data_IF_158493396447
#
_entry.id   IF_158493396447
#
_cell.length_a   1.000
_cell.length_b   1.000
_cell.length_c   1.000
_cell.angle_alpha   90.00
_cell.angle_beta   90.00
_cell.angle_gamma   90.00
#
_symmetry.space_group_name_H-M   'P 1'
#
loop_
_entity.id
_entity.type
_entity.pdbx_description
1 polymer ?
#
# COMPACT_ATOMS: atom_id res chain seq x y z
N UNK A 1 11.45 6.95 19.92
CA UNK A 1 12.30 6.16 18.77
C UNK A 1 12.71 7.46 17.43
N UNK A 2 13.68 8.44 17.57
CA UNK A 2 14.01 9.33 16.73
C UNK A 2 13.91 8.62 15.26
N UNK A 3 14.76 7.52 15.06
CA UNK A 3 14.80 6.85 13.99
C UNK A 3 13.89 6.54 12.52
N UNK A 4 12.47 6.67 13.51
CA UNK A 4 11.42 6.44 12.54
C UNK A 4 10.65 7.55 12.21
N UNK A 5 10.62 8.52 13.41
CA UNK A 5 10.00 10.09 13.41
C UNK A 5 9.89 10.58 11.82
N UNK A 6 10.63 10.53 10.81
CA UNK A 6 10.72 10.74 9.36
C UNK A 6 9.11 9.83 9.22
N UNK A 7 9.36 8.73 9.25
CA UNK A 7 8.09 7.66 8.55
C UNK A 7 7.06 7.77 9.07
N UNK A 8 6.54 8.31 10.49
CA UNK A 8 5.33 8.81 11.16
C UNK A 8 5.09 9.64 10.61
N UNK A 9 5.86 10.67 10.79
CA UNK A 9 4.94 11.85 10.22
C UNK A 9 4.66 11.72 8.49
N UNK A 10 5.48 10.91 7.53
CA UNK A 10 4.89 10.67 6.18
C UNK A 10 3.69 9.81 6.61
N UNK A 11 3.37 9.18 7.33
CA UNK A 11 2.19 8.22 7.40
C UNK A 11 1.09 9.53 8.34
N UNK A 12 1.30 10.02 9.10
CA UNK A 12 0.33 11.06 9.94
C UNK A 12 -0.29 12.00 8.57
N UNK A 13 0.68 12.22 7.65
CA UNK A 13 0.06 13.19 6.74
C UNK A 13 -0.79 12.48 5.21
N UNK A 14 -0.64 11.39 5.74
CA UNK A 14 -1.29 10.36 4.51
C UNK A 14 -2.75 9.94 5.16
N UNK A 15 -2.56 9.61 6.40
CA UNK A 15 -4.17 9.60 7.07
C UNK A 15 -4.41 10.57 6.65
N UNK A 16 -4.17 11.87 7.30
CA UNK A 16 -5.21 13.38 6.89
C UNK A 16 -5.52 13.32 5.42
N UNK A 17 -4.34 12.95 4.57
CA UNK A 17 -4.65 13.62 3.15
C UNK A 17 -6.27 12.36 2.94
N UNK A 18 -5.62 11.00 3.10
CA UNK A 18 -6.96 9.87 3.14
C UNK A 18 -8.77 10.17 3.85
N UNK A 19 -8.49 10.99 5.08
CA UNK A 19 -9.90 11.17 5.92
C UNK A 19 -10.03 12.85 4.99
N UNK A 20 -9.31 13.58 4.52
CA UNK A 20 -9.70 14.69 3.43
C UNK A 20 -10.56 14.23 2.16
N UNK A 21 -10.23 12.79 1.43
CA UNK A 21 -11.06 12.21 0.60
C UNK A 21 -12.62 11.84 1.48
N UNK A 22 -13.00 11.72 2.68
CA UNK A 22 -14.20 10.95 2.84
C UNK A 22 -13.97 9.88 3.54
N UNK A 23 -12.74 9.31 3.66
CA UNK A 23 -12.40 8.25 3.90
C UNK A 23 -12.23 8.35 5.43
N UNK A 24 -13.20 7.21 6.38
CA UNK A 24 -12.06 6.94 7.71
C UNK A 24 -11.34 5.69 7.71
N UNK A 25 -10.24 6.75 8.03
CA UNK A 25 -8.83 6.50 8.22
C UNK A 25 -8.03 6.14 9.43
N UNK A 26 -8.95 6.28 10.61
CA UNK A 26 -8.86 5.41 11.83
C UNK A 26 -9.99 3.71 11.51
N UNK A 27 -10.72 3.63 10.70
CA UNK A 27 -11.58 2.40 10.56
C UNK A 27 -10.32 1.37 9.86
N UNK A 28 -9.71 2.12 9.33
CA UNK A 28 -8.45 1.33 8.30
C UNK A 28 -7.23 0.25 8.91
N UNK A 29 -7.79 -1.47 8.55
CA UNK A 29 -6.64 -2.14 9.35
C UNK A 29 -5.30 -1.09 9.15
N UNK A 30 -4.30 -1.40 10.36
CA UNK A 30 -2.70 -1.45 10.07
C UNK A 30 -2.17 -2.86 11.18
N UNK A 31 -0.96 -2.58 9.97
CA UNK A 31 -0.16 -3.56 10.27
C UNK A 31 1.25 -3.07 10.18
N UNK A 32 2.29 -3.16 11.16
CA UNK A 32 3.15 -2.81 11.01
C UNK A 32 4.26 -3.30 10.34
N UNK A 33 4.21 -4.83 9.95
CA UNK A 33 4.86 -5.73 9.35
C UNK A 33 4.67 -5.84 7.49
N UNK A 34 2.79 -5.28 7.12
CA UNK A 34 2.57 -5.74 6.44
C UNK A 34 3.30 -5.81 4.79
N UNK A 35 4.60 -5.33 4.50
CA UNK A 35 5.20 -5.38 3.39
C UNK A 35 6.49 -6.23 4.03
N UNK A 36 7.05 -6.77 4.92
CA UNK A 36 8.38 -7.67 5.18
C UNK A 36 8.17 -9.04 4.37
N UNK A 37 7.12 -9.84 4.03
CA UNK A 37 6.48 -11.08 3.72
C UNK A 37 6.03 -11.34 2.13
N UNK A 38 5.89 -10.13 1.49
CA UNK A 38 5.47 -10.10 0.32
C UNK A 38 6.11 -9.01 -0.46
N UNK A 39 6.94 -7.96 -0.37
CA UNK A 39 6.72 -6.73 -1.21
C UNK A 39 8.59 -6.22 -0.76
N UNK A 40 9.43 -7.34 -1.90
CA UNK A 40 10.96 -6.76 -1.19
C UNK A 40 11.61 -5.60 -2.04
N UNK A 41 10.77 -4.93 -3.06
CA UNK A 41 11.47 -3.59 -3.45
C UNK A 41 10.64 -2.72 -3.32
N UNK A 42 9.83 -2.30 -2.07
CA UNK A 42 8.61 -1.43 -1.56
C UNK A 42 10.12 -0.60 -0.23
N UNK A 43 10.08 0.73 -0.62
CA UNK A 43 11.20 1.74 0.21
C UNK A 43 10.32 2.77 1.38
N UNK A 44 9.13 2.42 1.20
CA UNK A 44 7.93 3.47 1.74
C UNK A 44 6.67 2.61 2.24
N UNK A 45 5.96 3.87 1.88
CA UNK A 45 4.21 3.45 2.24
C UNK A 45 4.06 2.25 1.12
N UNK A 46 3.40 1.16 2.17
CA UNK A 46 2.61 0.00 1.16
C UNK A 46 1.15 -0.10 1.67
N UNK A 47 0.21 -0.53 0.85
CA UNK A 47 -1.20 -0.57 0.92
C UNK A 47 -1.69 -1.83 0.44
N UNK A 48 -2.76 -3.23 0.87
CA UNK A 48 -3.53 -3.72 0.03
C UNK A 48 -5.07 -3.39 0.36
N UNK A 49 -5.78 -4.26 -0.10
CA UNK A 49 -6.90 -4.63 -0.40
C UNK A 49 -7.55 -5.77 -0.12
N UNK A 50 -8.08 -5.88 0.88
CA UNK A 50 -8.81 -8.12 1.05
C UNK A 50 -10.31 -7.49 1.13
N UNK A 51 -11.05 -8.67 0.67
CA UNK A 51 -12.31 -9.05 0.62
C UNK A 51 -12.87 -9.53 2.02
N UNK A 52 -13.70 -8.43 2.76
CA UNK A 52 -13.89 -8.84 4.23
C UNK A 52 -14.54 -10.90 4.20
N UNK A 53 -14.63 -11.29 5.08
CA UNK A 53 -15.28 -12.31 5.24
C UNK A 53 -14.40 -13.52 4.68
N UNK A 54 -13.68 -13.45 3.40
CA UNK A 54 -12.79 -14.50 3.00
C UNK A 54 -11.38 -14.31 2.47
N UNK A 55 -10.93 -14.60 3.85
CA UNK A 55 -9.59 -14.80 4.54
C UNK A 55 -9.00 -15.67 3.56
N UNK A 56 -9.63 -16.66 2.78
CA UNK A 56 -9.04 -17.53 1.67
C UNK A 56 -8.47 -16.82 0.73
N UNK A 57 -8.98 -15.58 -0.03
CA UNK A 57 -8.34 -15.07 -1.05
C UNK A 57 -7.58 -14.27 -0.71
N UNK A 58 -6.53 -14.09 -1.80
CA UNK A 58 -5.57 -13.15 -1.86
C UNK A 58 -5.93 -12.02 -1.77
N UNK A 59 -4.98 -11.05 -1.11
CA UNK A 59 -5.14 -9.27 -1.53
C UNK A 59 -6.20 -9.06 -3.13
N UNK A 60 -6.97 -8.26 -3.39
CA UNK A 60 -7.58 -8.04 -4.82
C UNK A 60 -6.83 -6.96 -5.02
N UNK A 61 -5.80 -6.09 -4.20
CA UNK A 61 -5.13 -5.13 -4.88
C UNK A 61 -4.04 -4.96 -3.54
N UNK A 62 -2.84 -4.43 -4.07
CA UNK A 62 -1.83 -4.51 -3.39
C UNK A 62 -1.13 -3.44 -4.24
N UNK A 63 -0.05 -2.38 -3.24
CA UNK A 63 0.63 -1.02 -3.73
C UNK A 63 1.53 -0.82 -2.97
N UNK A 64 2.23 0.42 -3.25
CA UNK A 64 2.94 1.02 -2.83
C UNK A 64 4.43 2.16 -3.23
N UNK A 65 5.46 2.80 -2.72
CA UNK A 65 5.90 3.66 -2.82
C UNK A 65 7.77 2.51 -3.45
N UNK A 66 8.16 3.03 -4.40
CA UNK A 66 9.43 1.71 -4.74
C UNK A 66 10.47 3.21 -5.48
N UNK A 67 10.79 3.68 -4.89
CA UNK A 67 11.76 5.04 -5.11
C UNK A 67 12.72 4.08 -5.33
N UNK A 68 13.78 3.59 -4.82
CA UNK A 68 15.21 2.90 -4.62
C UNK A 68 14.97 1.64 -6.11
N UNK A 69 13.51 1.09 -6.42
CA UNK A 69 13.71 0.22 -7.58
C UNK A 69 14.11 1.48 -8.92
N UNK A 70 13.02 2.41 -8.83
CA UNK A 70 13.91 3.65 -10.19
C UNK A 70 14.45 4.03 -10.06
N UNK A 71 15.45 4.18 -8.99
CA UNK A 71 16.97 4.73 -8.80
C UNK A 71 17.72 3.67 -9.47
N UNK A 72 17.93 2.62 -8.76
CA UNK A 72 18.37 1.08 -9.21
C UNK A 72 18.38 1.07 -10.82
N UNK A 73 17.10 1.00 -11.64
CA UNK A 73 17.11 1.41 -13.01
C UNK A 73 17.24 2.43 -13.84
N UNK A 74 17.12 3.34 -12.89
CA UNK A 74 17.79 4.73 -13.63
C UNK A 74 19.32 4.78 -13.58
N UNK A 75 19.99 3.87 -13.20
CA UNK A 75 21.68 3.92 -12.38
C UNK A 75 22.03 5.45 -11.72
N UNK A 76 21.51 5.24 -10.93
CA UNK A 76 21.76 6.51 -9.46
C UNK A 76 20.19 7.58 -9.69
N UNK A 77 20.11 7.41 -10.93
CA UNK A 77 18.96 9.00 -11.33
C UNK A 77 17.63 8.21 -10.63
N UNK A 78 16.87 8.64 -9.82
CA UNK A 78 16.03 8.75 -9.28
C UNK A 78 14.49 9.41 -9.45
N UNK A 79 13.39 8.26 -9.77
CA UNK A 79 12.29 8.93 -10.01
C UNK A 79 11.32 8.74 -8.95
N UNK A 80 10.77 9.47 -7.76
CA UNK A 80 9.66 9.26 -7.33
C UNK A 80 8.62 8.28 -7.30
N UNK A 81 8.18 7.11 -7.08
CA UNK A 81 7.21 6.26 -7.65
C UNK A 81 6.48 5.70 -6.75
N UNK A 82 4.76 5.40 -7.25
CA UNK A 82 3.83 4.57 -6.33
C UNK A 82 3.05 4.47 -7.48
N UNK A 83 2.63 3.03 -7.21
CA UNK A 83 1.27 2.18 -7.63
C UNK A 83 1.10 0.97 -7.40
N UNK A 84 0.07 0.37 -7.93
CA UNK A 84 -0.11 -0.98 -7.34
C UNK A 84 -0.92 -1.77 -8.42
N UNK A 85 -1.48 -2.88 -8.05
CA UNK A 85 -1.82 -3.92 -8.86
C UNK A 85 -3.61 -3.87 -8.45
N UNK A 86 -4.50 -4.63 -9.64
CA UNK A 86 -5.44 -4.75 -9.14
C UNK A 86 -5.69 -6.29 -10.32
N UNK A 87 -6.31 -7.14 -9.04
CA UNK A 87 -6.50 -8.51 -9.58
C UNK A 87 -8.11 -8.63 -10.73
N UNK A 88 -7.83 -8.65 -11.58
CA UNK A 88 -9.14 -8.36 -12.70
C UNK A 88 -10.21 -9.68 -12.55
N UNK A 89 -9.61 -11.19 -12.43
CA UNK A 89 -10.29 -12.15 -12.29
C UNK A 89 -11.31 -12.29 -10.71
N UNK A 90 -10.68 -11.92 -9.67
CA UNK A 90 -10.77 -11.99 -8.66
C UNK A 90 -11.92 -10.45 -8.42
N UNK A 91 -11.48 -9.26 -8.45
CA UNK A 91 -12.42 -8.12 -8.97
C UNK A 91 -13.75 -8.76 -9.44
N UNK A 92 -13.41 -9.24 -10.63
CA UNK A 92 -15.10 -9.88 -11.47
C UNK A 92 -15.70 -11.08 -10.39
N UNK A 93 -15.29 -11.84 -9.86
CA UNK A 93 -15.70 -12.64 -8.65
C UNK A 93 -16.45 -11.68 -7.81
N UNK A 94 -15.85 -11.16 -6.93
CA UNK A 94 -16.40 -10.70 -6.36
C UNK A 94 -17.46 -9.68 -6.26
N UNK A 95 -17.05 -8.92 -7.32
CA UNK A 95 -18.42 -7.76 -7.90
C UNK A 95 -19.60 -8.93 -8.82
N UNK A 96 -19.51 -10.10 -9.16
CA UNK A 96 -20.75 -10.71 -10.09
C UNK A 96 -21.55 -11.30 -8.79
N UNK A 97 -20.97 -11.63 -7.45
CA UNK A 97 -21.50 -11.99 -6.17
C UNK A 97 -22.63 -11.30 -5.44
N UNK A 98 -23.01 -10.22 -6.44
CA UNK A 98 -24.01 -9.09 -5.94
C UNK A 98 -25.34 -8.99 -6.46
#
# INVERSE_FOLDING_TARGET
LPAIAPAVTRFAARLEAIGAQGIDAAALPFEASYGRTQMEYYDGFVFGFTAPGRPDLPPVATGGRYDALTRQLGAGREIPAVGGVIRPGLTLELGAAT
#
